data_IF_543377518782
#
_entry.id   IF_543377518782
#
_cell.length_a   1.000
_cell.length_b   1.000
_cell.length_c   1.000
_cell.angle_alpha   90.00
_cell.angle_beta   90.00
_cell.angle_gamma   90.00
#
_symmetry.space_group_name_H-M   'P 1'
#
loop_
_entity.id
_entity.type
_entity.pdbx_description
1 polymer ?
#
# COMPACT_ATOMS: atom_id res chain seq x y z
N UNK A 1 49.21 -21.94 3.30
CA UNK A 1 48.23 -22.66 2.78
C UNK A 1 47.35 -23.69 4.07
N UNK A 2 46.34 -23.43 4.26
CA UNK A 2 44.84 -22.70 3.53
C UNK A 2 43.89 -22.14 3.51
N UNK A 3 43.77 -21.36 2.85
CA UNK A 3 42.49 -20.00 2.99
C UNK A 3 41.11 -20.92 3.42
N UNK A 4 40.31 -21.13 4.08
CA UNK A 4 39.09 -21.27 4.11
C UNK A 4 38.08 -20.71 3.34
N UNK A 5 37.81 -20.69 2.03
CA UNK A 5 36.80 -20.10 1.60
C UNK A 5 35.60 -20.84 2.80
N UNK A 6 34.63 -19.75 3.19
CA UNK A 6 33.74 -19.65 3.75
C UNK A 6 32.44 -20.05 2.65
N UNK A 7 31.91 -20.71 1.51
CA UNK A 7 30.99 -20.89 0.45
C UNK A 7 29.43 -20.12 0.95
N UNK A 8 29.27 -18.51 1.24
CA UNK A 8 28.24 -17.73 1.11
C UNK A 8 27.17 -18.33 0.04
N UNK A 9 26.37 -19.45 -0.14
CA UNK A 9 25.80 -19.75 -0.86
C UNK A 9 24.95 -18.60 -1.21
N UNK A 10 25.02 -17.72 -2.18
CA UNK A 10 24.01 -16.34 -2.02
C UNK A 10 22.41 -17.12 -2.66
N UNK A 11 21.46 -17.28 -1.82
CA UNK A 11 20.58 -17.47 -2.26
C UNK A 11 19.80 -16.51 -2.52
N UNK A 12 19.64 -16.52 -4.50
CA UNK A 12 19.11 -15.02 -4.89
C UNK A 12 17.46 -15.35 -4.28
N UNK A 13 17.27 -13.88 -4.28
CA UNK A 13 15.46 -13.41 -3.69
C UNK A 13 14.80 -14.37 -4.35
N UNK A 14 14.62 -14.86 -5.43
CA UNK A 14 13.49 -15.56 -5.99
C UNK A 14 13.30 -17.20 -5.28
N UNK A 15 14.09 -17.42 -4.29
CA UNK A 15 14.04 -18.85 -3.41
C UNK A 15 13.60 -18.65 -2.12
N UNK A 16 13.30 -17.83 -1.88
CA UNK A 16 12.56 -17.27 -0.11
C UNK A 16 10.78 -17.47 -0.11
N UNK A 17 10.52 -18.63 0.30
CA UNK A 17 8.95 -19.25 0.81
C UNK A 17 8.61 -17.66 1.85
N UNK A 18 7.41 -17.67 1.91
CA UNK A 18 7.25 -16.87 2.60
C UNK A 18 7.64 -17.58 4.11
N UNK A 19 7.66 -16.42 5.13
CA UNK A 19 8.66 -16.42 6.72
C UNK A 19 7.37 -17.13 7.26
N UNK A 20 6.06 -16.99 7.11
CA UNK A 20 5.16 -16.81 8.25
C UNK A 20 4.05 -16.75 7.52
N UNK A 21 2.68 -18.03 7.46
CA UNK A 21 1.58 -18.21 7.11
C UNK A 21 0.62 -17.17 8.15
N UNK A 22 0.27 -15.98 8.18
CA UNK A 22 -0.56 -15.30 9.03
C UNK A 22 -2.14 -15.46 8.86
N UNK A 23 -2.46 -15.73 7.74
CA UNK A 23 -3.66 -16.46 7.34
C UNK A 23 -4.45 -17.43 8.11
N UNK A 24 -3.47 -18.65 8.13
CA UNK A 24 -3.36 -19.72 8.53
C UNK A 24 -3.46 -20.07 10.57
N UNK A 25 -2.27 -19.03 10.60
CA UNK A 25 -2.18 -18.89 11.74
C UNK A 25 -3.11 -18.14 13.02
N UNK A 26 -3.56 -16.82 12.04
CA UNK A 26 -4.41 -16.12 12.93
C UNK A 26 -5.98 -15.70 11.68
N UNK A 27 -6.90 -17.08 11.91
CA UNK A 27 -7.19 -16.88 10.74
C UNK A 27 -8.80 -15.91 11.11
N UNK A 28 -9.10 -15.61 12.43
CA UNK A 28 -10.01 -14.52 12.96
C UNK A 28 -9.43 -13.51 12.86
N UNK A 29 -8.38 -13.20 13.16
CA UNK A 29 -7.89 -11.56 12.67
C UNK A 29 -7.69 -11.34 11.42
N UNK A 30 -7.07 -12.37 10.67
CA UNK A 30 -6.97 -12.28 9.19
C UNK A 30 -8.43 -11.76 8.44
N UNK A 31 -9.77 -12.53 8.61
CA UNK A 31 -11.03 -12.44 8.64
C UNK A 31 -11.42 -10.97 8.92
N UNK A 32 -10.90 -10.37 10.04
CA UNK A 32 -11.72 -9.03 10.79
C UNK A 32 -10.61 -7.90 9.52
N UNK A 33 -9.64 -8.20 9.39
CA UNK A 33 -8.64 -7.53 8.13
C UNK A 33 -9.15 -7.19 6.92
N UNK A 34 -10.04 -8.06 6.36
CA UNK A 34 -10.48 -8.36 5.17
C UNK A 34 -11.81 -7.33 5.61
N UNK A 35 -12.61 -7.69 6.51
CA UNK A 35 -13.71 -7.06 6.90
C UNK A 35 -13.46 -5.29 6.41
N UNK A 36 -12.78 -5.21 7.15
CA UNK A 36 -12.16 -3.63 7.28
C UNK A 36 -11.84 -2.67 6.13
N UNK A 37 -10.55 -4.00 5.30
CA UNK A 37 -10.59 -3.17 4.02
C UNK A 37 -11.66 -3.22 3.17
N UNK A 38 -12.63 -4.03 3.24
CA UNK A 38 -13.52 -4.08 2.50
C UNK A 38 -15.12 -2.95 2.86
N UNK A 39 -14.96 -2.55 4.19
CA UNK A 39 -15.80 -1.30 4.51
C UNK A 39 -14.95 -0.31 4.09
N UNK A 40 -13.37 -0.08 4.44
CA UNK A 40 -13.23 0.83 4.10
C UNK A 40 -13.31 1.70 2.33
N UNK A 41 -13.34 0.04 1.56
CA UNK A 41 -13.18 0.84 0.37
C UNK A 41 -14.83 1.28 -0.20
N UNK A 42 -15.71 1.06 0.62
CA UNK A 42 -17.34 0.90 0.47
C UNK A 42 -17.65 2.76 -0.34
N UNK A 43 -17.51 2.97 -1.36
CA UNK A 43 -18.33 4.37 -1.52
C UNK A 43 -16.95 5.10 -2.13
N UNK A 44 -15.80 4.72 -2.12
CA UNK A 44 -14.59 5.25 -3.02
C UNK A 44 -14.70 4.99 -4.25
N UNK A 45 -13.95 6.33 -5.35
CA UNK A 45 -13.71 6.02 -6.35
C UNK A 45 -12.37 4.67 -6.52
N UNK A 46 -12.58 3.66 -7.26
CA UNK A 46 -11.45 2.59 -7.55
C UNK A 46 -10.67 3.01 -7.82
N UNK A 47 -10.14 4.17 -8.38
CA UNK A 47 -9.01 4.84 -8.68
C UNK A 47 -8.47 5.52 -7.82
N UNK A 48 -9.29 6.03 -7.24
CA UNK A 48 -8.75 7.06 -5.39
C UNK A 48 -8.03 5.71 -4.85
N UNK A 49 -9.17 4.41 -4.68
CA UNK A 49 -8.37 3.38 -3.87
C UNK A 49 -7.43 3.00 -4.17
N UNK A 50 -7.39 2.49 -5.52
CA UNK A 50 -6.00 2.36 -5.84
C UNK A 50 -4.23 2.81 -5.42
N UNK A 51 -4.58 4.34 -5.94
CA UNK A 51 -3.72 5.45 -5.74
C UNK A 51 -3.15 5.51 -4.28
N UNK A 52 -3.80 5.77 -3.51
CA UNK A 52 -3.78 5.48 -1.84
C UNK A 52 -2.86 4.15 -1.88
N UNK A 53 -3.35 3.02 -2.19
CA UNK A 53 -2.65 1.73 -1.84
C UNK A 53 -1.40 1.74 -2.37
N UNK A 54 -1.16 1.81 -3.56
CA UNK A 54 0.33 1.96 -4.18
C UNK A 54 1.28 2.79 -3.57
N UNK A 55 0.46 4.18 -3.31
CA UNK A 55 1.57 5.28 -2.84
C UNK A 55 2.04 4.78 -1.32
N UNK A 56 1.55 4.50 -0.43
CA UNK A 56 1.18 4.06 0.91
C UNK A 56 2.43 2.81 0.74
N UNK A 57 2.13 1.77 -0.46
CA UNK A 57 3.31 0.50 -0.31
C UNK A 57 4.67 1.35 -1.46
N UNK A 58 4.77 1.95 -2.09
CA UNK A 58 5.78 3.05 -1.83
C UNK A 58 6.62 3.11 -0.76
N UNK A 59 5.99 4.04 -0.06
CA UNK A 59 6.68 4.53 1.19
C UNK A 59 7.04 3.46 2.05
N UNK A 60 6.36 2.73 2.38
CA UNK A 60 6.79 1.16 3.52
C UNK A 60 7.61 0.43 2.59
N UNK A 61 7.98 0.70 1.36
CA UNK A 61 8.74 -0.46 0.63
C UNK A 61 8.24 -1.88 0.37
N UNK A 62 6.99 -2.05 0.40
CA UNK A 62 5.82 -3.66 0.64
C UNK A 62 6.00 -3.93 -1.63
N UNK A 63 6.97 -4.54 -1.81
CA UNK A 63 6.76 -4.99 -3.15
C UNK A 63 5.90 -5.82 -3.04
N UNK A 64 5.61 -6.80 -2.69
CA UNK A 64 3.85 -7.38 -2.56
C UNK A 64 2.95 -6.88 -3.14
N UNK A 65 2.61 -5.86 -2.00
CA UNK A 65 1.55 -4.73 -2.17
C UNK A 65 1.45 -3.96 -3.32
N UNK A 66 2.61 -3.75 -3.68
CA UNK A 66 3.11 -2.29 -5.05
C UNK A 66 2.40 -3.20 -5.97
N UNK A 67 3.34 -4.73 -6.33
CA UNK A 67 2.71 -5.42 -7.79
C UNK A 67 1.56 -5.79 -7.51
N UNK A 68 0.60 -5.82 -6.30
CA UNK A 68 -0.94 -6.38 -6.19
C UNK A 68 -1.52 -5.27 -6.85
N UNK A 69 -1.28 -4.14 -6.03
CA UNK A 69 -1.77 -2.80 -6.33
C UNK A 69 -1.77 -2.19 -7.54
N UNK A 70 -0.88 -2.31 -8.36
CA UNK A 70 -0.44 -2.11 -9.69
C UNK A 70 -1.08 -2.90 -10.68
N UNK A 71 -1.27 -4.13 -10.44
CA UNK A 71 -1.88 -4.91 -11.19
C UNK A 71 -3.51 -4.69 -10.71
N UNK A 72 -4.06 -4.28 -9.45
CA UNK A 72 -5.62 -3.99 -9.84
C UNK A 72 -6.31 -2.66 -10.00
N UNK A 73 -5.18 -1.60 -10.15
CA UNK A 73 -5.44 -0.28 -10.79
C UNK A 73 -5.32 -0.48 -12.38
N UNK A 74 -4.49 -1.18 -12.89
CA UNK A 74 -4.80 -1.97 -14.32
C UNK A 74 -5.81 -2.38 -14.71
N UNK A 75 -6.37 -2.84 -14.06
CA UNK A 75 -7.53 -3.70 -14.33
C UNK A 75 -8.90 -2.48 -13.66
N UNK A 76 -8.77 -1.88 -13.11
CA UNK A 76 -9.46 -0.56 -13.12
C UNK A 76 -9.73 0.54 -14.34
N UNK A 77 -8.70 0.51 -15.09
CA UNK A 77 -8.28 1.12 -16.03
C UNK A 77 -7.36 2.49 -15.50
N UNK A 78 -6.79 2.50 -14.65
CA UNK A 78 -5.91 3.66 -14.61
C UNK A 78 -4.08 3.54 -15.34
N UNK A 79 -3.91 5.02 -16.15
CA UNK A 79 -3.55 5.47 -16.84
C UNK A 79 -1.80 5.10 -16.36
N UNK A 80 -0.82 3.96 -17.27
CA UNK A 80 0.30 3.97 -17.20
C UNK A 80 1.40 5.22 -17.00
N UNK A 81 0.83 5.85 -17.75
CA UNK A 81 1.98 7.59 -16.62
C UNK A 81 1.65 8.03 -15.93
N UNK A 82 0.34 7.48 -15.49
CA UNK A 82 -0.22 7.84 -13.65
C UNK A 82 1.05 6.99 -12.68
N UNK A 83 0.80 5.53 -13.38
CA UNK A 83 1.23 4.61 -12.39
C UNK A 83 3.12 5.31 -12.18
N UNK A 84 3.14 5.25 -13.33
CA UNK A 84 4.56 5.26 -13.08
C UNK A 84 5.24 7.09 -12.47
N UNK A 85 4.22 8.01 -12.86
CA UNK A 85 4.45 9.28 -11.97
C UNK A 85 3.93 9.32 -10.20
N UNK A 86 3.40 8.39 -9.99
CA UNK A 86 2.81 8.05 -8.57
C UNK A 86 3.89 8.78 -7.40
N UNK A 87 4.83 7.70 -8.17
CA UNK A 87 6.33 7.90 -6.97
C UNK A 87 6.68 8.97 -6.57
N UNK A 88 6.83 9.82 -7.53
CA UNK A 88 6.94 11.36 -7.93
C UNK A 88 5.63 12.33 -7.74
N UNK A 89 4.45 12.40 -7.21
CA UNK A 89 3.31 12.64 -7.30
C UNK A 89 3.59 14.45 -7.31
N UNK A 90 4.63 14.72 -6.52
CA UNK A 90 4.31 15.62 -5.78
C UNK A 90 4.95 16.81 -6.51
N UNK A 91 5.90 16.58 -7.38
CA UNK A 91 6.91 17.09 -9.07
C UNK A 91 5.89 16.70 -10.31
N UNK A 92 5.14 15.85 -10.50
CA UNK A 92 3.85 15.63 -11.49
C UNK A 92 2.62 15.71 -11.07
N UNK A 93 1.85 16.76 -10.34
CA UNK A 93 0.85 17.55 -9.92
C UNK A 93 -0.15 17.91 -11.05
N UNK A 94 0.30 17.72 -12.84
CA UNK A 94 -0.32 17.53 -13.50
C UNK A 94 -1.36 16.58 -13.99
N UNK A 95 -0.87 15.22 -13.42
CA UNK A 95 -1.51 14.00 -13.67
C UNK A 95 -2.82 13.84 -12.92
N UNK A 96 -2.69 14.59 -11.06
CA UNK A 96 -3.60 14.35 -10.64
C UNK A 96 -4.63 15.18 -10.23
N UNK A 97 -5.82 15.03 -10.01
CA UNK A 97 -6.90 16.40 -9.11
C UNK A 97 -6.37 16.52 -7.96
N UNK A 98 -7.11 17.52 -7.69
CA UNK A 98 -6.85 18.48 -6.33
C UNK A 98 -7.03 17.68 -5.38
N UNK A 99 -8.12 16.55 -5.24
CA UNK A 99 -8.96 15.93 -4.76
C UNK A 99 -7.66 14.23 -4.47
N UNK A 100 -7.32 14.33 -5.64
CA UNK A 100 -6.32 12.77 -5.53
C UNK A 100 -4.86 13.62 -4.65
N UNK A 101 -4.59 14.40 -5.00
CA UNK A 101 -3.34 15.29 -4.42
C UNK A 101 -3.89 15.26 -2.65
N UNK A 102 -5.01 16.01 -2.54
CA UNK A 102 -4.86 15.98 -1.09
C UNK A 102 -4.84 14.52 0.03
N UNK A 103 -5.50 13.76 -0.75
CA UNK A 103 -5.66 12.13 -0.80
C UNK A 103 -4.19 11.60 -0.43
N UNK A 104 -3.40 11.70 -1.79
CA UNK A 104 -2.02 11.53 -1.37
C UNK A 104 -1.00 12.17 -0.23
N UNK A 105 -1.38 13.66 -0.13
CA UNK A 105 -0.36 14.28 0.76
C UNK A 105 -1.09 13.14 2.13
N UNK A 106 -2.55 13.03 2.48
CA UNK A 106 -2.89 12.60 3.62
C UNK A 106 -2.28 11.10 3.60
N UNK A 107 -2.22 10.28 2.77
CA UNK A 107 -1.58 9.11 2.68
C UNK A 107 -0.16 9.00 2.87
N UNK A 108 0.70 10.06 2.82
CA UNK A 108 2.38 10.44 2.78
C UNK A 108 2.10 10.56 4.31
N UNK A 109 1.28 11.65 5.30
CA UNK A 109 1.82 11.77 6.51
C UNK A 109 1.35 11.02 7.53
N UNK A 110 0.28 10.22 7.17
CA UNK A 110 -0.37 9.22 8.05
C UNK A 110 0.76 7.85 7.80
N UNK A 111 1.10 7.58 6.49
CA UNK A 111 1.74 6.44 6.72
C UNK A 111 3.38 6.79 7.38
N UNK A 112 3.72 7.88 7.41
CA UNK A 112 5.20 8.40 7.89
C UNK A 112 4.79 9.43 9.32
N UNK A 113 3.58 8.81 9.95
CA UNK A 113 3.34 9.13 10.92
C UNK A 113 4.30 9.32 12.50
N UNK A 114 5.26 8.49 12.56
CA UNK A 114 6.64 8.07 13.26
C UNK A 114 7.47 9.34 12.93
N UNK A 115 7.53 10.01 11.93
CA UNK A 115 8.60 11.39 11.49
C UNK A 115 8.43 12.49 11.94
N UNK A 116 7.00 13.10 11.54
CA UNK A 116 5.95 13.92 11.40
C UNK A 116 5.18 14.57 11.92
N UNK A 117 4.92 13.31 12.50
CA UNK A 117 3.01 12.97 12.79
C UNK A 117 2.38 13.45 11.30
N UNK A 118 0.72 14.00 11.30
CA UNK A 118 0.01 14.40 10.74
C UNK A 118 -0.22 15.78 10.78
N UNK A 119 0.99 16.58 10.00
CA UNK A 119 0.29 18.30 9.71
C UNK A 119 -0.88 18.65 9.84
N UNK A 120 -1.27 19.79 10.74
CA UNK A 120 -2.84 20.15 10.72
C UNK A 120 -3.16 20.84 9.44
N UNK A 121 -2.25 21.75 8.56
CA UNK A 121 -2.48 21.96 7.10
C UNK A 121 -2.74 20.73 5.98
N UNK A 122 -2.01 19.94 6.01
CA UNK A 122 -2.56 17.99 5.42
C UNK A 122 -3.87 17.90 5.89
N UNK A 123 -4.29 17.75 7.35
CA UNK A 123 -5.29 17.96 7.53
C UNK A 123 -6.74 18.55 7.11
N UNK A 124 -6.37 19.75 7.17
CA UNK A 124 -7.46 20.69 6.81
C UNK A 124 -7.59 21.02 5.16
N UNK A 125 -6.49 20.67 4.62
CA UNK A 125 -6.72 20.73 2.88
C UNK A 125 -7.24 19.25 2.67
N UNK A 126 -7.29 18.04 2.99
CA UNK A 126 -8.41 17.05 3.10
C UNK A 126 -9.93 17.36 3.29
N UNK A 127 -9.45 17.97 4.29
CA UNK A 127 -11.31 18.42 4.75
C UNK A 127 -11.77 19.14 3.89
N UNK A 128 -10.72 20.07 2.99
CA UNK A 128 -11.59 20.66 1.92
C UNK A 128 -11.85 20.08 0.69
N UNK A 129 -11.64 18.95 0.58
CA UNK A 129 -11.82 17.76 -0.75
C UNK A 129 -12.97 16.91 -0.27
N UNK A 130 -13.12 16.50 1.17
CA UNK A 130 -13.28 15.00 1.30
C UNK A 130 -15.00 15.52 2.23
N UNK A 131 -16.10 15.06 2.06
CA UNK A 131 -16.83 14.72 3.48
C UNK A 131 -16.33 14.46 4.58
N UNK A 132 -17.16 14.60 5.78
CA UNK A 132 -16.71 14.07 6.86
C UNK A 132 -16.89 12.24 6.63
N UNK A 133 -17.83 11.78 6.04
CA UNK A 133 -17.97 10.30 5.57
C UNK A 133 -16.80 9.59 4.70
N UNK A 134 -16.79 10.26 3.75
CA UNK A 134 -15.67 10.36 2.48
C UNK A 134 -14.11 10.13 3.22
N UNK A 135 -14.00 11.32 4.21
CA UNK A 135 -12.70 11.55 4.90
C UNK A 135 -12.58 10.19 5.65
N UNK A 136 -12.90 9.83 6.26
CA UNK A 136 -12.98 8.97 7.37
C UNK A 136 -13.22 6.88 6.78
N UNK A 137 -13.61 7.10 5.69
CA UNK A 137 -12.99 6.09 4.94
C UNK A 137 -11.52 5.87 4.03
N UNK A 138 -11.26 7.22 3.58
CA UNK A 138 -9.77 7.66 3.41
C UNK A 138 -9.12 6.78 4.37
N UNK A 139 -8.99 7.79 5.33
CA UNK A 139 -8.51 7.00 6.55
C UNK A 139 -8.38 6.07 6.59
N UNK A 140 -9.53 5.50 6.95
CA UNK A 140 -9.55 3.87 7.06
C UNK A 140 -9.19 2.85 6.30
N UNK A 141 -9.05 3.53 4.88
CA UNK A 141 -8.12 2.47 4.23
C UNK A 141 -6.50 3.03 4.08
N UNK A 142 -6.25 4.10 4.64
CA UNK A 142 -5.02 4.58 5.03
C UNK A 142 -4.46 3.40 6.16
N UNK A 143 -4.99 3.37 6.78
CA UNK A 143 -4.92 2.18 7.87
C UNK A 143 -4.70 0.85 7.32
N UNK A 144 -5.56 0.58 6.61
CA UNK A 144 -5.95 -0.76 6.08
C UNK A 144 -4.35 -1.46 5.45
N UNK A 145 -4.30 -0.26 4.44
CA UNK A 145 -3.04 -0.45 3.62
C UNK A 145 -1.47 -0.81 4.41
N UNK A 146 -1.70 0.12 5.23
CA UNK A 146 -0.18 0.47 6.16
C UNK A 146 -0.16 -1.28 7.24
N UNK A 147 -1.65 -2.15 7.53
CA UNK A 147 -1.56 -3.05 8.06
C UNK A 147 -0.89 -3.73 7.34
N UNK A 148 -1.71 -3.64 6.16
CA UNK A 148 -1.08 -4.92 4.94
C UNK A 148 0.31 -5.29 4.56
N UNK A 149 0.74 -3.92 4.63
CA UNK A 149 1.99 -4.02 4.15
C UNK A 149 3.06 -3.97 5.08
N UNK A 150 2.99 -3.93 6.39
CA UNK A 150 2.97 -4.54 7.50
C UNK A 150 2.89 -5.89 7.86
N UNK A 151 1.94 -6.32 7.37
CA UNK A 151 1.98 -8.13 7.11
C UNK A 151 3.21 -8.94 6.67
N UNK A 152 2.67 -7.95 5.41
CA UNK A 152 3.75 -8.72 3.80
C UNK A 152 4.97 -8.81 3.84
N UNK A 153 5.45 -7.66 4.61
CA UNK A 153 6.99 -7.13 4.83
C UNK A 153 7.67 -8.21 5.99
N UNK A 154 6.42 -8.53 7.26
CA UNK A 154 6.90 -9.39 8.53
C UNK A 154 6.83 -10.62 8.33
N UNK A 155 5.84 -10.78 7.11
CA UNK A 155 5.97 -12.63 6.70
C UNK A 155 6.38 -12.82 5.77
N UNK A 156 7.65 -11.78 4.98
CA UNK A 156 8.19 -11.89 3.69
C UNK A 156 7.18 -12.51 2.52
N UNK A 157 6.41 -12.38 2.50
CA UNK A 157 5.29 -12.31 1.03
C UNK A 157 6.53 -11.81 -0.14
N UNK A 158 6.17 -12.73 -0.91
CA UNK A 158 6.78 -11.84 -2.53
C UNK A 158 5.82 -11.56 -3.46
N UNK A 159 6.24 -10.71 -3.96
CA UNK A 159 5.63 -10.03 -5.07
C UNK A 159 5.89 -10.90 -6.83
N UNK A 160 4.76 -10.74 -6.61
CA UNK A 160 3.98 -11.92 -8.35
C UNK A 160 3.61 -12.80 -7.55
N UNK A 161 3.49 -13.35 -6.35
CA UNK A 161 2.96 -14.71 -5.80
C UNK A 161 1.29 -14.45 -5.32
N UNK A 162 0.58 -13.33 -6.05
CA UNK A 162 -0.73 -13.10 -5.44
C UNK A 162 -1.85 -14.03 -5.42
N UNK A 163 -1.64 -14.62 -3.96
CA UNK A 163 -3.06 -15.55 -3.36
C UNK A 163 -4.08 -15.52 -3.92
N UNK A 164 -4.93 -14.44 -4.20
CA UNK A 164 -5.84 -14.01 -4.74
C UNK A 164 -6.42 -14.54 -6.02
N UNK A 165 -5.36 -14.52 -6.98
CA UNK A 165 -5.52 -14.88 -7.99
C UNK A 165 -5.90 -16.36 -7.75
N UNK A 166 -5.57 -17.26 -7.53
CA UNK A 166 -6.02 -18.43 -6.97
C UNK A 166 -7.22 -19.01 -6.68
N UNK A 167 -8.56 -17.97 -6.55
CA UNK A 167 -9.33 -18.30 -5.88
C UNK A 167 -10.31 -17.87 -7.12
#
# INVERSE_FOLDING_TARGET
MVMTQTTHTSRTAHDRAPRFNFAKAAPKAFKALIGFDAAAREGLDPALVELIQIRASLLNGCAYCLHMHTTDARKAGEDEARLHMIGVWREARNFFTEKEQAALALTEAVTLVSRDGVPDDVYAEATHHFDEQELGRVLALIFAINTWNRIALSTAKVAGEDERAAR
#
